data_IF_610847468043
#
_entry.id   IF_610847468043
#
_cell.length_a   1.000
_cell.length_b   1.000
_cell.length_c   1.000
_cell.angle_alpha   90.00
_cell.angle_beta   90.00
_cell.angle_gamma   90.00
#
_symmetry.space_group_name_H-M   'P 1'
#
loop_
_entity.id
_entity.type
_entity.pdbx_description
1 polymer ?
#
# COMPACT_ATOMS: atom_id res chain seq x y z
N UNK A 1 -12.32 6.26 -8.28
CA UNK A 1 -11.48 5.52 -6.94
C UNK A 1 -10.65 4.48 -6.81
N UNK A 2 -10.53 3.61 -7.35
CA UNK A 2 -9.61 2.25 -8.00
C UNK A 2 -8.34 2.87 -8.26
N UNK A 3 -8.31 3.96 -9.15
CA UNK A 3 -7.19 4.49 -9.46
C UNK A 3 -6.29 5.64 -8.79
N UNK A 4 -7.09 6.08 -7.66
CA UNK A 4 -6.40 6.92 -6.85
C UNK A 4 -6.41 6.16 -5.77
N UNK A 5 -6.22 5.48 -5.24
CA UNK A 5 -6.06 4.55 -3.92
C UNK A 5 -4.28 3.49 -4.80
N UNK A 6 -4.44 3.36 -5.87
CA UNK A 6 -2.95 3.04 -6.19
C UNK A 6 -2.42 4.19 -6.64
N UNK A 7 -2.51 5.85 -6.92
CA UNK A 7 -1.84 6.30 -6.52
C UNK A 7 -1.39 7.02 -5.51
N UNK A 8 -1.98 6.59 -4.29
CA UNK A 8 -1.50 6.98 -3.51
C UNK A 8 -0.26 6.19 -2.52
N UNK A 9 -0.68 4.72 -3.11
CA UNK A 9 0.44 3.56 -2.59
C UNK A 9 1.70 3.80 -3.43
N UNK A 10 1.54 4.73 -4.57
CA UNK A 10 2.58 5.06 -5.50
C UNK A 10 3.58 6.21 -5.00
N UNK A 11 2.87 6.77 -4.42
CA UNK A 11 3.75 8.53 -3.52
C UNK A 11 4.10 7.57 -2.90
N UNK A 12 3.72 6.73 -2.02
CA UNK A 12 4.87 6.14 -1.04
C UNK A 12 6.39 5.32 -1.45
N UNK A 13 6.47 5.12 -2.44
CA UNK A 13 7.74 4.39 -3.23
C UNK A 13 8.90 5.20 -3.35
N UNK A 14 8.15 6.58 -3.33
CA UNK A 14 9.73 7.34 -3.83
C UNK A 14 10.55 7.89 -2.85
N UNK A 15 10.67 7.53 -1.47
CA UNK A 15 11.78 7.55 -0.38
C UNK A 15 11.90 6.43 0.32
N UNK A 16 12.41 5.68 -0.24
CA UNK A 16 12.96 3.94 -0.09
C UNK A 16 13.79 4.15 1.11
N UNK A 17 13.46 4.39 2.46
CA UNK A 17 13.69 3.90 3.60
C UNK A 17 12.84 3.66 4.33
N UNK A 18 12.50 2.35 4.21
CA UNK A 18 11.79 1.10 4.80
C UNK A 18 10.92 1.87 6.04
N UNK A 19 10.05 2.11 6.12
CA UNK A 19 8.46 2.32 6.71
C UNK A 19 7.18 1.59 5.79
N UNK A 20 6.71 0.59 6.14
CA UNK A 20 5.90 -0.25 5.12
C UNK A 20 4.56 0.80 6.18
N UNK A 21 4.16 1.39 5.01
CA UNK A 21 2.56 1.26 4.92
C UNK A 21 1.77 2.77 5.15
N UNK A 22 2.90 3.59 5.42
CA UNK A 22 2.08 4.69 4.64
C UNK A 22 2.76 5.43 3.87
N UNK A 23 1.97 6.11 2.99
CA UNK A 23 2.31 7.34 2.27
C UNK A 23 3.25 8.33 2.47
N UNK A 24 4.42 8.87 1.86
CA UNK A 24 5.43 9.75 2.32
C UNK A 24 4.89 10.95 2.91
N UNK A 25 3.39 11.16 2.29
CA UNK A 25 2.34 12.31 2.54
C UNK A 25 1.98 12.11 4.71
N UNK A 26 2.45 11.33 4.84
CA UNK A 26 1.60 10.87 6.50
C UNK A 26 3.12 11.53 7.20
N UNK A 27 3.30 11.42 6.72
CA UNK A 27 5.06 12.19 7.43
C UNK A 27 4.85 13.22 8.24
N UNK A 28 4.54 13.35 9.79
CA UNK A 28 4.68 14.90 10.51
C UNK A 28 3.33 14.99 10.49
N UNK A 29 2.47 14.38 10.14
CA UNK A 29 0.99 14.71 10.68
C UNK A 29 0.81 13.10 11.54
N UNK A 30 -0.38 13.15 11.91
CA UNK A 30 -1.58 12.48 12.81
C UNK A 30 -1.21 10.85 12.12
N UNK A 31 -1.30 11.02 10.55
CA UNK A 31 -1.27 9.66 9.90
C UNK A 31 0.22 9.33 10.21
N UNK A 32 1.37 10.24 9.97
CA UNK A 32 2.53 9.38 10.51
C UNK A 32 2.78 8.95 12.05
N UNK A 33 2.04 9.21 12.85
CA UNK A 33 1.81 8.66 14.32
C UNK A 33 1.34 7.85 14.12
N UNK A 34 0.02 7.51 13.98
CA UNK A 34 -0.48 6.01 13.15
C UNK A 34 0.49 4.97 12.46
N UNK A 35 0.91 5.66 11.79
CA UNK A 35 2.05 4.88 10.78
C UNK A 35 2.88 4.33 12.22
N UNK A 36 3.40 5.22 12.49
CA UNK A 36 4.74 5.05 13.69
C UNK A 36 4.21 4.02 14.92
N UNK A 37 3.61 2.72 14.22
CA UNK A 37 3.63 1.66 15.65
C UNK A 37 5.05 1.53 15.79
N UNK A 38 5.39 1.10 16.70
CA UNK A 38 6.93 0.93 16.62
C UNK A 38 7.26 -0.35 16.38
N UNK A 39 8.11 0.25 14.86
CA UNK A 39 9.26 -1.01 14.78
C UNK A 39 10.38 -1.01 15.51
N UNK A 40 10.21 -2.62 15.95
CA UNK A 40 11.56 -2.21 17.18
C UNK A 40 12.75 -1.57 16.43
N UNK A 41 12.97 -0.60 16.63
CA UNK A 41 14.14 0.37 16.71
C UNK A 41 15.66 -0.05 16.04
N UNK A 42 15.88 -1.62 16.47
CA UNK A 42 17.08 -2.38 16.18
C UNK A 42 16.85 -3.37 15.45
N UNK A 43 15.90 -3.93 14.27
CA UNK A 43 16.06 -4.91 13.78
C UNK A 43 17.53 -4.90 13.20
N UNK A 44 18.15 -6.25 13.70
CA UNK A 44 19.77 -6.55 13.64
C UNK A 44 19.12 -6.99 11.80
N UNK A 45 19.82 -6.43 10.87
CA UNK A 45 19.51 -7.01 9.64
C UNK A 45 20.66 -7.57 8.93
N UNK A 46 21.74 -7.71 9.81
CA UNK A 46 23.17 -8.00 9.58
C UNK A 46 23.08 -9.70 8.85
N UNK A 47 22.31 -10.31 9.16
CA UNK A 47 21.86 -11.64 8.57
C UNK A 47 21.13 -11.83 7.55
N UNK A 48 21.36 -10.72 6.74
CA UNK A 48 20.51 -10.82 5.28
C UNK A 48 21.42 -10.53 4.06
N UNK A 49 20.90 -11.32 3.02
CA UNK A 49 22.28 -10.98 1.91
C UNK A 49 21.26 -10.68 0.84
N UNK A 50 21.79 -10.19 0.00
CA UNK A 50 21.06 -9.51 -1.11
C UNK A 50 21.16 -10.46 -2.34
N UNK A 51 20.47 -11.04 -3.25
CA UNK A 51 20.79 -11.84 -4.41
C UNK A 51 20.05 -10.57 -5.29
N UNK A 52 20.25 -11.43 -6.50
CA UNK A 52 19.75 -11.40 -7.65
C UNK A 52 19.72 -12.35 -8.87
N UNK A 53 18.55 -12.30 -9.30
CA UNK A 53 18.19 -13.40 -10.01
C UNK A 53 17.02 -12.80 -11.85
N UNK A 54 17.77 -13.18 -12.51
CA UNK A 54 17.24 -12.93 -14.09
C UNK A 54 16.53 -13.47 -14.45
N UNK A 55 15.45 -12.96 -14.74
CA UNK A 55 13.90 -13.68 -15.25
C UNK A 55 13.02 -13.32 -16.86
N UNK A 56 13.02 -13.92 -17.27
CA UNK A 56 12.10 -13.47 -18.86
C UNK A 56 11.05 -12.55 -18.69
N UNK A 57 11.46 -11.22 -19.31
CA UNK A 57 10.51 -9.99 -18.96
C UNK A 57 9.09 -10.65 -19.26
N UNK A 58 8.57 -11.31 -20.19
CA UNK A 58 7.45 -12.63 -20.40
C UNK A 58 7.88 -13.31 -20.44
N UNK A 59 7.17 -14.04 -19.08
CA UNK A 59 7.17 -15.33 -18.94
C UNK A 59 5.90 -15.99 -19.63
N UNK A 60 4.68 -15.76 -20.24
CA UNK A 60 3.92 -16.11 -20.98
C UNK A 60 4.21 -16.35 -22.18
N UNK A 61 5.00 -15.48 -23.20
CA UNK A 61 5.15 -15.46 -23.67
C UNK A 61 4.45 -15.39 -25.00
N UNK A 62 3.38 -14.96 -24.98
CA UNK A 62 1.86 -14.80 -25.70
C UNK A 62 2.01 -14.27 -26.79
N UNK A 63 2.58 -13.06 -27.43
CA UNK A 63 2.91 -12.17 -27.93
C UNK A 63 3.66 -12.26 -29.45
N UNK A 64 4.97 -12.89 -28.71
CA UNK A 64 5.92 -12.65 -29.70
C UNK A 64 6.92 -13.72 -29.05
N UNK A 65 7.18 -15.04 -29.75
CA UNK A 65 8.26 -16.14 -29.50
C UNK A 65 9.21 -16.08 -29.60
N UNK A 66 9.57 -14.95 -30.47
CA UNK A 66 10.65 -14.39 -30.27
C UNK A 66 11.85 -13.70 -29.35
N UNK A 67 10.75 -13.23 -27.78
CA UNK A 67 10.38 -12.00 -26.85
C UNK A 67 12.43 -12.69 -26.41
N UNK A 68 13.16 -12.30 -26.41
CA UNK A 68 14.21 -13.05 -25.50
C UNK A 68 14.65 -11.53 -24.51
N UNK A 69 13.58 -11.05 -24.14
CA UNK A 69 14.24 -10.21 -23.08
C UNK A 69 14.37 -10.32 -21.64
N UNK A 70 15.06 -9.48 -20.86
CA UNK A 70 15.26 -10.21 -19.40
C UNK A 70 15.22 -9.01 -18.49
N UNK A 71 14.62 -9.40 -17.41
CA UNK A 71 15.02 -8.42 -16.42
C UNK A 71 15.81 -9.08 -15.22
N UNK A 72 16.01 -8.30 -14.16
CA UNK A 72 16.41 -9.03 -13.32
C UNK A 72 15.64 -8.49 -11.63
N UNK A 73 15.23 -9.35 -10.75
CA UNK A 73 14.43 -9.81 -9.53
C UNK A 73 15.71 -9.59 -8.40
N UNK A 74 15.50 -8.58 -7.43
CA UNK A 74 16.15 -8.48 -6.43
C UNK A 74 15.19 -9.22 -5.31
N UNK A 75 16.32 -10.11 -4.41
CA UNK A 75 15.41 -10.63 -3.19
C UNK A 75 16.34 -10.55 -1.80
N UNK A 76 16.40 -11.24 -0.62
CA UNK A 76 16.93 -11.36 0.13
C UNK A 76 17.01 -12.79 0.78
N UNK A 77 17.93 -12.88 1.54
CA UNK A 77 17.59 -14.13 2.29
C UNK A 77 18.76 -13.84 3.43
N UNK A 78 17.83 -14.30 4.92
CA UNK A 78 18.22 -14.35 5.64
C UNK A 78 17.89 -16.09 6.89
N UNK A 79 18.92 -16.54 6.69
CA UNK A 79 19.46 -17.55 7.44
C UNK A 79 19.90 -17.49 9.13
N UNK A 80 20.11 -15.96 9.34
CA UNK A 80 20.31 -16.21 11.13
C UNK A 80 19.84 -16.99 11.86
N UNK A 81 18.45 -16.71 12.01
CA UNK A 81 17.99 -17.38 12.99
C UNK A 81 17.49 -19.37 13.22
N UNK A 82 18.47 -19.45 11.69
CA UNK A 82 18.28 -21.27 12.38
C UNK A 82 20.09 -21.29 13.07
N UNK A 83 20.54 -20.54 13.41
CA UNK A 83 21.15 -20.88 14.01
C UNK A 83 22.53 -22.44 13.55
N UNK A 84 22.61 -23.14 14.09
CA UNK A 84 23.33 -24.51 14.15
C UNK A 84 22.32 -25.26 13.31
N UNK A 85 21.23 -25.35 13.08
CA UNK A 85 20.61 -26.58 12.69
C UNK A 85 20.38 -26.13 11.08
N UNK A 86 20.43 -27.79 10.35
CA UNK A 86 20.50 -27.72 8.75
C UNK A 86 19.08 -26.82 7.99
N UNK A 87 19.54 -26.12 6.60
CA UNK A 87 18.59 -25.64 6.10
C UNK A 87 17.26 -26.49 6.05
N UNK A 88 17.87 -27.87 5.37
CA UNK A 88 16.46 -28.80 4.92
C UNK A 88 15.58 -28.95 6.36
N UNK A 89 15.89 -29.00 7.72
CA UNK A 89 15.49 -28.75 9.09
C UNK A 89 14.14 -27.73 9.41
N UNK A 90 14.09 -26.66 8.83
CA UNK A 90 13.67 -25.32 8.94
C UNK A 90 12.81 -24.49 7.72
N UNK A 91 11.57 -24.07 8.46
CA UNK A 91 10.52 -23.64 7.19
C UNK A 91 11.75 -22.15 6.45
N UNK A 92 10.28 -22.20 5.57
CA UNK A 92 11.00 -21.06 4.76
C UNK A 92 9.98 -20.06 4.70
N UNK A 93 10.11 -18.71 5.49
CA UNK A 93 9.10 -17.90 5.21
C UNK A 93 9.55 -17.02 3.90
N UNK A 94 8.68 -16.94 2.93
CA UNK A 94 8.66 -15.96 1.70
C UNK A 94 8.04 -14.67 1.56
N UNK A 95 8.18 -13.48 1.83
CA UNK A 95 7.72 -12.31 1.81
C UNK A 95 7.61 -11.87 0.27
N UNK A 96 6.05 -11.96 0.42
CA UNK A 96 5.60 -11.04 -1.49
C UNK A 96 6.37 -9.82 -1.41
N UNK A 97 6.74 -9.17 -1.94
CA UNK A 97 6.66 -7.71 -2.99
C UNK A 97 5.86 -7.35 -3.09
N UNK A 98 5.18 -6.05 -2.68
CA UNK A 98 4.13 -4.93 -3.23
C UNK A 98 4.82 -4.16 -3.96
N UNK A 99 3.91 -3.16 -3.98
CA UNK A 99 3.59 -1.70 -4.82
C UNK A 99 4.93 -0.70 -4.49
N UNK A 100 6.30 -1.46 -3.91
CA UNK A 100 7.26 -0.66 -3.07
C UNK A 100 8.62 -1.49 -3.53
N UNK A 101 9.90 -0.66 -3.30
CA UNK A 101 11.16 -0.55 -3.24
C UNK A 101 10.93 -1.95 -1.52
N UNK A 102 11.12 -3.07 -2.26
CA UNK A 102 11.54 -4.53 -0.78
C UNK A 102 12.70 -4.04 -0.49
N UNK A 103 12.74 -4.63 0.96
CA UNK A 103 13.83 -4.60 1.63
C UNK A 103 13.83 -6.52 2.28
N UNK A 104 15.51 -6.86 2.70
CA UNK A 104 15.22 -7.83 4.03
C UNK A 104 14.10 -7.47 4.94
N UNK A 105 13.29 -8.76 5.15
CA UNK A 105 12.61 -9.00 6.02
C UNK A 105 13.31 -10.03 7.51
N UNK A 106 13.65 -9.44 8.28
CA UNK A 106 14.58 -10.01 9.20
C UNK A 106 13.60 -11.60 9.51
N UNK A 107 14.38 -12.74 10.00
CA UNK A 107 13.84 -13.84 10.13
C UNK A 107 13.68 -13.61 11.87
N UNK A 108 13.96 -12.95 12.56
CA UNK A 108 13.75 -12.59 13.64
C UNK A 108 12.16 -12.37 13.72
N UNK A 109 11.55 -11.11 12.90
CA UNK A 109 10.45 -10.85 12.80
C UNK A 109 8.82 -11.96 12.50
N UNK A 110 9.47 -13.46 12.25
CA UNK A 110 8.58 -14.03 12.25
C UNK A 110 8.13 -14.76 13.90
N UNK A 111 9.11 -14.40 14.77
CA UNK A 111 8.87 -13.94 16.09
C UNK A 111 7.15 -13.84 15.76
N UNK A 112 6.97 -12.61 15.69
CA UNK A 112 5.97 -11.82 16.08
C UNK A 112 4.35 -12.81 15.73
N UNK A 113 4.58 -13.64 14.35
CA UNK A 113 3.58 -14.59 14.05
C UNK A 113 3.22 -15.88 15.60
N UNK A 114 4.33 -15.85 15.87
CA UNK A 114 4.52 -17.08 16.92
C UNK A 114 4.65 -16.73 18.17
N UNK A 115 3.36 -15.28 18.71
CA UNK A 115 3.39 -14.84 19.92
C UNK A 115 4.95 -14.38 20.64
N UNK A 116 5.47 -13.45 19.59
CA UNK A 116 7.22 -13.25 20.40
C UNK A 116 8.07 -14.50 20.67
N UNK A 117 7.98 -15.52 20.18
CA UNK A 117 9.29 -16.97 20.50
C UNK A 117 9.62 -17.02 19.53
N UNK A 118 11.09 -17.01 19.80
CA UNK A 118 11.91 -17.32 18.50
C UNK A 118 11.38 -18.54 17.64
N UNK A 119 11.81 -18.33 16.37
CA UNK A 119 11.25 -19.33 15.60
C UNK A 119 12.10 -19.31 14.84
N UNK A 120 13.31 -21.15 14.72
CA UNK A 120 14.14 -21.12 13.74
C UNK A 120 13.03 -21.54 12.40
N UNK A 121 14.12 -20.80 11.04
CA UNK A 121 13.53 -20.13 9.78
C UNK A 121 14.55 -19.59 9.00
N UNK A 122 14.16 -19.55 7.98
CA UNK A 122 15.06 -18.85 6.79
C UNK A 122 14.06 -17.98 6.35
N UNK A 123 14.13 -16.56 6.29
CA UNK A 123 13.54 -15.81 5.46
C UNK A 123 13.87 -15.57 4.00
N UNK A 124 13.09 -15.69 3.23
CA UNK A 124 12.96 -14.77 1.60
C UNK A 124 12.23 -13.89 1.71
N UNK A 125 13.06 -12.20 1.36
CA UNK A 125 12.21 -11.07 1.00
C UNK A 125 12.39 -11.57 -0.74
N UNK A 126 11.12 -11.46 -1.62
CA UNK A 126 11.12 -10.92 -2.94
C UNK A 126 10.93 -9.57 -3.40
N UNK A 127 11.55 -8.49 -4.23
CA UNK A 127 10.72 -7.10 -5.04
C UNK A 127 10.44 -7.96 -5.86
N UNK A 128 8.94 -6.88 -5.40
CA UNK A 128 7.65 -6.96 -6.93
C UNK A 128 8.93 -6.56 -8.53
N UNK A 129 8.46 -7.33 -9.13
CA UNK A 129 8.80 -6.41 -10.93
C UNK A 129 8.12 -5.29 -10.85
N UNK A 130 8.79 -4.44 -11.46
CA UNK A 130 9.39 -2.72 -11.95
C UNK A 130 9.27 -2.13 -9.99
N UNK A 131 8.93 -2.58 -9.37
CA UNK A 131 9.62 -1.92 -7.86
C UNK A 131 10.94 -2.02 -7.71
N UNK A 132 11.36 -0.82 -6.91
CA UNK A 132 12.73 -0.68 -6.22
C UNK A 132 13.77 -0.51 -7.62
N UNK A 133 14.87 -1.79 -7.36
CA UNK A 133 15.57 -1.98 -8.36
C UNK A 133 15.57 -2.72 -9.38
N UNK A 134 14.16 -3.36 -9.56
CA UNK A 134 13.92 -4.74 -10.33
C UNK A 134 13.18 -3.93 -11.08
N UNK A 135 14.01 -3.06 -11.65
CA UNK A 135 13.43 -2.67 -13.11
C UNK A 135 13.71 -2.87 -14.43
N UNK A 136 12.73 -3.12 -15.73
CA UNK A 136 13.38 -3.81 -16.61
C UNK A 136 14.69 -2.92 -17.73
N UNK A 137 15.61 -3.41 -18.20
CA UNK A 137 16.20 -2.74 -19.50
C UNK A 137 15.62 -1.91 -19.70
N UNK A 138 15.72 -0.64 -20.34
CA UNK A 138 15.00 0.47 -20.86
C UNK A 138 14.29 1.28 -19.63
N UNK A 139 14.29 0.76 -18.41
CA UNK A 139 13.33 1.40 -17.42
C UNK A 139 11.98 1.52 -17.76
N UNK A 140 10.93 2.84 -16.68
CA UNK A 140 9.61 2.73 -16.83
C UNK A 140 9.04 2.94 -18.39
N UNK A 141 9.37 2.68 -19.07
CA UNK A 141 9.19 3.09 -20.71
C UNK A 141 7.45 1.96 -21.04
N UNK A 142 6.43 2.94 -21.79
CA UNK A 142 5.60 2.25 -22.09
C UNK A 142 5.50 1.09 -22.44
N UNK A 143 6.22 0.62 -23.83
CA UNK A 143 6.67 -0.63 -24.32
C UNK A 143 6.98 -1.72 -23.12
N UNK A 144 7.58 -1.31 -21.94
CA UNK A 144 7.75 -2.53 -21.03
C UNK A 144 6.43 -2.58 -20.22
N UNK A 145 5.64 -1.64 -19.93
CA UNK A 145 4.45 -1.51 -19.13
C UNK A 145 3.30 -2.79 -19.26
N UNK A 146 3.44 -3.49 -20.16
CA UNK A 146 2.71 -4.29 -20.65
C UNK A 146 2.87 -5.80 -19.88
N UNK A 147 3.90 -5.83 -19.29
CA UNK A 147 4.83 -7.01 -18.69
C UNK A 147 4.22 -6.43 -17.12
N UNK A 148 4.05 -5.57 -16.50
CA UNK A 148 3.79 -5.58 -14.87
C UNK A 148 2.49 -5.82 -14.96
N UNK A 149 2.46 -6.81 -14.52
CA UNK A 149 1.08 -8.16 -14.68
C UNK A 149 1.22 -8.69 -12.91
N UNK A 150 -0.02 -9.01 -12.52
CA UNK A 150 0.22 -10.00 -11.88
C UNK A 150 0.77 -11.44 -11.59
N UNK A 151 0.28 -12.23 -12.66
CA UNK A 151 0.58 -12.81 -13.38
C UNK A 151 2.30 -13.30 -13.41
N UNK A 152 2.75 -12.01 -14.29
CA UNK A 152 4.11 -12.22 -14.49
C UNK A 152 4.68 -11.74 -13.10
N UNK A 153 4.50 -11.62 -12.23
CA UNK A 153 5.06 -11.04 -10.51
C UNK A 153 5.04 -12.47 -9.73
N UNK A 154 4.11 -13.29 -10.34
CA UNK A 154 3.81 -14.32 -9.50
C UNK A 154 4.90 -15.28 -10.09
N UNK A 155 5.11 -15.84 -11.38
CA UNK A 155 5.78 -16.37 -12.03
C UNK A 155 7.60 -16.15 -11.48
N UNK A 156 7.88 -14.58 -11.34
CA UNK A 156 9.28 -14.60 -10.97
C UNK A 156 9.53 -15.18 -9.54
N UNK A 157 8.25 -14.44 -8.55
CA UNK A 157 7.98 -15.61 -7.40
C UNK A 157 8.06 -16.50 -7.47
N UNK A 158 7.64 -18.01 -8.01
CA UNK A 158 7.66 -18.85 -8.23
C UNK A 158 9.23 -18.90 -8.55
N UNK A 159 9.78 -18.53 -9.68
CA UNK A 159 10.94 -18.77 -9.63
C UNK A 159 12.12 -18.52 -8.62
N UNK A 160 12.10 -17.58 -7.91
CA UNK A 160 12.71 -17.21 -6.41
C UNK A 160 12.39 -19.00 -5.22
N UNK A 161 11.50 -18.77 -5.46
CA UNK A 161 11.23 -20.15 -4.58
C UNK A 161 11.34 -21.49 -5.10
N UNK A 162 11.46 -21.62 -6.16
CA UNK A 162 12.30 -22.91 -6.42
C UNK A 162 13.37 -22.92 -6.78
N UNK A 163 14.23 -21.56 -6.40
CA UNK A 163 15.75 -21.38 -6.44
C UNK A 163 16.08 -21.78 -4.80
N UNK A 164 15.58 -21.28 -4.45
CA UNK A 164 15.60 -21.49 -2.71
C UNK A 164 15.23 -22.45 -2.22
N UNK A 165 14.55 -23.67 -2.61
CA UNK A 165 14.11 -24.88 -2.37
C UNK A 165 13.69 -25.61 -3.47
N UNK A 166 15.10 -26.23 -4.05
CA UNK A 166 14.68 -26.81 -5.43
C UNK A 166 14.68 -27.97 -5.16
N UNK A 167 14.22 -28.87 -3.90
CA UNK A 167 13.54 -30.21 -4.21
C UNK A 167 12.43 -30.14 -3.58
N UNK A 168 11.40 -28.96 -3.05
CA UNK A 168 10.49 -28.92 -2.35
C UNK A 168 10.57 -29.23 -1.39
N UNK A 169 11.37 -29.80 -0.25
CA UNK A 169 11.78 -30.45 1.27
C UNK A 169 11.34 -29.53 1.93
N UNK A 170 11.39 -28.30 1.55
CA UNK A 170 11.61 -27.48 3.45
C UNK A 170 9.71 -27.05 3.47
N UNK A 171 9.07 -26.75 4.33
CA UNK A 171 7.77 -26.12 4.14
C UNK A 171 8.40 -24.52 3.68
N UNK A 172 7.27 -24.07 2.41
CA UNK A 172 7.14 -23.04 2.70
C UNK A 172 6.15 -22.44 3.09
N UNK A 173 5.91 -20.76 3.49
CA UNK A 173 4.98 -20.35 3.80
C UNK A 173 4.87 -19.02 3.13
N UNK A 174 4.23 -18.43 2.06
CA UNK A 174 4.43 -17.26 1.67
C UNK A 174 3.62 -16.06 2.62
N UNK A 175 3.86 -14.79 2.43
CA UNK A 175 3.02 -13.87 3.11
C UNK A 175 3.23 -12.33 2.21
N UNK A 176 1.92 -12.01 2.61
CA UNK A 176 2.11 -9.95 1.84
C UNK A 176 0.73 -9.72 3.10
N UNK A 177 1.03 -8.46 2.91
CA UNK A 177 -0.16 -7.17 3.48
C UNK A 177 -0.64 -6.28 1.94
N UNK A 178 -2.11 -6.11 2.07
CA UNK A 178 -2.97 -5.13 1.23
C UNK A 178 -2.90 -6.04 -0.19
N UNK A 179 -2.17 -5.66 -1.12
CA UNK A 179 -1.55 -5.90 -2.34
C UNK A 179 -1.01 -7.09 -2.61
N UNK A 180 0.08 -6.82 -1.62
CA UNK A 180 1.14 -8.44 -1.65
C UNK A 180 0.62 -9.48 -0.84
N UNK A 181 -0.62 -8.89 -0.24
CA UNK A 181 -1.79 -9.83 0.37
C UNK A 181 -2.47 -10.56 -0.63
N UNK A 182 -2.92 -10.10 -1.31
CA UNK A 182 -3.75 -10.40 -1.91
C UNK A 182 -2.83 -11.79 -3.46
N UNK A 183 -2.06 -10.83 -3.81
CA UNK A 183 -0.66 -11.90 -4.69
C UNK A 183 0.26 -13.15 -3.45
N UNK A 184 0.41 -13.11 -2.31
CA UNK A 184 0.06 -14.55 -1.34
C UNK A 184 -1.12 -15.63 -1.33
N UNK A 185 -2.51 -15.18 -1.54
CA UNK A 185 -3.46 -15.54 -1.71
C UNK A 185 -3.47 -16.19 -3.34
N UNK A 186 -3.24 -15.68 -4.21
CA UNK A 186 -3.05 -15.82 -5.37
C UNK A 186 -2.04 -16.76 -6.13
N UNK A 187 -0.81 -16.86 -5.62
CA UNK A 187 0.65 -17.62 -5.50
C UNK A 187 0.04 -19.04 -4.53
N UNK A 188 -0.49 -18.94 -3.59
CA UNK A 188 -0.68 -20.60 -2.91
C UNK A 188 -2.18 -20.94 -4.02
N UNK A 189 -2.79 -20.42 -4.48
CA UNK A 189 -3.96 -20.94 -5.54
C UNK A 189 -3.05 -21.66 -7.02
N UNK A 190 -2.17 -20.42 -7.89
CA UNK A 190 -1.25 -20.61 -8.90
C UNK A 190 -0.47 -21.60 -9.11
N UNK A 191 0.41 -21.95 -7.55
CA UNK A 191 1.50 -22.45 -7.48
C UNK A 191 1.41 -23.68 -6.02
N UNK A 192 0.34 -24.28 -6.02
CA UNK A 192 0.09 -25.01 -4.61
C UNK A 192 1.50 -25.90 -4.49
N UNK A 193 1.88 -26.59 -5.25
CA UNK A 193 3.37 -27.54 -4.97
C UNK A 193 4.13 -26.35 -4.47
N UNK A 194 4.70 -25.62 -4.84
CA UNK A 194 5.66 -24.67 -3.89
C UNK A 194 5.51 -24.07 -2.99
N UNK A 195 4.10 -23.83 -2.17
CA UNK A 195 4.01 -23.16 -1.27
C UNK A 195 2.77 -24.09 -0.02
N UNK A 196 3.06 -24.57 0.92
CA UNK A 196 2.40 -25.28 1.79
C UNK A 196 1.12 -24.40 2.47
N UNK A 197 1.41 -22.97 2.96
CA UNK A 197 0.09 -22.48 2.98
C UNK A 197 0.32 -20.79 2.81
N UNK A 198 -0.31 -19.83 2.75
CA UNK A 198 -0.38 -18.19 2.80
C UNK A 198 -1.19 -17.77 3.69
N UNK A 199 -0.01 -16.56 4.54
CA UNK A 199 -0.71 -15.44 4.98
C UNK A 199 -1.23 -14.26 4.09
N UNK A 200 -2.68 -14.20 4.02
CA UNK A 200 -3.44 -12.68 2.97
C UNK A 200 -3.14 -11.93 4.27
N UNK A 201 -2.57 -11.00 4.46
CA UNK A 201 -3.37 -9.65 5.59
C UNK A 201 -3.78 -8.65 5.12
N UNK A 202 -4.76 -8.71 5.47
CA UNK A 202 -5.62 -7.17 4.83
C UNK A 202 -5.42 -7.56 3.01
N UNK A 203 -5.27 -8.73 2.44
CA UNK A 203 -5.15 -9.19 0.87
C UNK A 203 -6.91 -8.57 0.36
N UNK A 204 -6.41 -7.48 -0.65
CA UNK A 204 -7.74 -7.04 -1.90
C UNK A 204 -7.72 -7.96 -2.93
N UNK A 205 -8.38 -9.61 -2.06
CA UNK A 205 -8.10 -10.58 -3.06
C UNK A 205 -9.13 -10.37 -4.36
N UNK A 206 -10.71 -9.15 -4.27
CA UNK A 206 -11.81 -9.33 -4.62
C UNK A 206 -11.39 -8.02 -5.15
N UNK A 207 -10.73 -8.04 -6.38
CA UNK A 207 -10.53 -6.61 -7.24
C UNK A 207 -11.82 -6.65 -7.93
N UNK A 208 -12.50 -5.33 -7.62
CA UNK A 208 -13.80 -4.73 -7.94
C UNK A 208 -13.32 -3.11 -8.65
N UNK A 209 -14.04 -2.81 -9.53
CA UNK A 209 -14.13 -1.76 -9.84
C UNK A 209 -15.06 -0.57 -9.15
N UNK A 210 -15.21 0.70 -8.36
CA UNK A 210 -16.41 1.27 -8.09
C UNK A 210 -16.27 -0.02 -6.58
N UNK A 211 -15.66 0.38 -5.86
CA UNK A 211 -15.58 -0.96 -4.24
C UNK A 211 -16.19 0.42 -3.02
N UNK A 212 -17.60 0.38 -3.63
CA UNK A 212 -18.24 1.22 -2.38
C UNK A 212 -18.51 0.71 -1.06
N UNK A 213 -18.09 -0.50 -0.99
CA UNK A 213 -18.32 -1.11 0.46
C UNK A 213 -17.41 -0.75 1.36
N UNK A 214 -16.18 -0.21 1.09
CA UNK A 214 -14.75 0.56 1.38
C UNK A 214 -15.78 1.50 2.32
N UNK A 215 -16.35 2.44 1.57
CA UNK A 215 -16.87 3.54 2.19
C UNK A 215 -18.17 3.26 2.97
N UNK A 216 -18.58 2.45 2.87
CA UNK A 216 -19.82 2.12 4.11
C UNK A 216 -18.99 1.21 4.89
N UNK A 217 -17.98 0.68 4.53
CA UNK A 217 -17.47 0.69 6.17
C UNK A 217 -16.52 1.18 7.15
N UNK A 218 -16.33 2.13 6.20
CA UNK A 218 -15.74 3.74 7.16
C UNK A 218 -16.86 4.06 7.88
N UNK A 219 -18.32 4.73 7.08
CA UNK A 219 -19.42 4.68 7.41
C UNK A 219 -19.98 4.19 9.05
N UNK A 220 -20.25 3.23 8.73
CA UNK A 220 -20.34 1.67 10.07
C UNK A 220 -19.57 1.55 11.72
N UNK A 221 -18.11 1.87 10.70
CA UNK A 221 -17.16 2.18 11.80
C UNK A 221 -16.77 3.65 12.61
N UNK A 222 -17.56 5.13 11.76
CA UNK A 222 -17.61 5.42 12.82
C UNK A 222 -18.81 5.69 13.21
N UNK A 223 -19.47 5.01 13.06
CA UNK A 223 -21.23 5.11 13.54
C UNK A 223 -21.03 4.32 14.73
N UNK A 224 -20.65 3.00 14.68
CA UNK A 224 -20.41 2.51 15.99
C UNK A 224 -19.81 3.34 17.14
N UNK A 225 -18.59 3.93 16.42
CA UNK A 225 -17.28 4.54 17.51
C UNK A 225 -18.24 5.85 17.97
N UNK A 226 -19.12 7.03 17.23
CA UNK A 226 -20.13 8.08 17.25
C UNK A 226 -20.68 7.39 18.41
N UNK A 227 -21.57 6.55 18.11
CA UNK A 227 -23.18 5.97 19.53
C UNK A 227 -22.47 6.06 20.98
N UNK A 228 -20.62 5.64 21.28
CA UNK A 228 -19.92 5.13 22.65
C UNK A 228 -19.52 6.27 23.12
N UNK A 229 -18.67 6.93 21.52
CA UNK A 229 -17.23 8.01 22.48
C UNK A 229 -18.13 9.43 22.07
N UNK A 230 -18.52 9.74 20.67
CA UNK A 230 -18.36 11.08 20.29
C UNK A 230 -19.92 11.06 19.15
N UNK A 231 -20.91 11.34 19.97
CA UNK A 231 -22.16 11.42 19.16
C UNK A 231 -22.33 11.97 17.87
N UNK A 232 -21.88 13.74 17.95
CA UNK A 232 -21.53 14.25 16.82
C UNK A 232 -20.71 13.97 15.54
N UNK A 233 -19.21 12.91 15.92
CA UNK A 233 -18.74 12.82 14.91
C UNK A 233 -18.93 12.57 13.43
N UNK A 234 -19.77 11.07 13.47
CA UNK A 234 -20.34 10.94 12.20
C UNK A 234 -21.41 11.88 11.64
N UNK A 235 -22.35 12.51 12.31
CA UNK A 235 -22.99 13.37 12.03
C UNK A 235 -22.01 14.84 11.39
N UNK A 236 -20.98 15.48 11.54
CA UNK A 236 -20.29 16.56 11.11
C UNK A 236 -19.67 15.72 10.10
N UNK A 237 -19.24 14.79 10.01
CA UNK A 237 -18.19 14.03 8.74
C UNK A 237 -19.46 14.04 7.49
N UNK A 238 -21.20 13.49 7.66
CA UNK A 238 -22.09 13.10 7.00
C UNK A 238 -22.14 14.45 6.38
N UNK A 239 -22.74 15.95 7.68
CA UNK A 239 -22.91 16.94 7.06
C UNK A 239 -22.12 17.47 6.39
N UNK A 240 -20.79 17.68 6.37
CA UNK A 240 -19.59 17.95 5.36
C UNK A 240 -19.88 17.25 4.35
N UNK A 241 -19.31 16.16 4.30
CA UNK A 241 -19.96 15.50 2.36
C UNK A 241 -20.77 16.20 1.70
N UNK A 242 -22.38 15.89 2.41
CA UNK A 242 -23.06 16.11 1.71
C UNK A 242 -23.35 18.08 1.35
N UNK A 243 -22.64 18.63 2.35
CA UNK A 243 -22.58 19.81 1.90
C UNK A 243 -21.70 19.94 1.13
N UNK A 244 -20.54 19.49 0.44
CA UNK A 244 -20.05 19.63 -0.61
C UNK A 244 -20.12 19.01 -1.62
N UNK A 245 -21.02 17.94 -1.98
CA UNK A 245 -21.79 17.84 -2.93
C UNK A 245 -22.81 18.34 -3.60
N UNK A 246 -23.37 18.99 -2.87
CA UNK A 246 -24.30 19.87 -2.95
C UNK A 246 -23.79 21.35 -3.70
N UNK A 247 -22.24 21.70 -4.11
CA UNK A 247 -21.68 23.01 -4.40
C UNK A 247 -22.04 23.50 -5.77
N UNK A 248 -22.10 24.20 -6.32
CA UNK A 248 -21.89 24.31 -7.70
C UNK A 248 -20.58 24.37 -7.73
N UNK A 249 -19.69 24.23 -9.15
CA UNK A 249 -18.60 24.59 -9.11
C UNK A 249 -17.77 25.67 -9.17
N UNK A 250 -18.39 26.72 -9.02
CA UNK A 250 -18.22 28.20 -8.47
C UNK A 250 -17.81 28.22 -7.23
N UNK A 251 -18.89 27.55 -6.62
CA UNK A 251 -18.85 27.39 -5.07
C UNK A 251 -17.81 26.77 -4.62
N UNK A 252 -17.26 25.59 -4.73
CA UNK A 252 -15.95 24.39 -4.42
C UNK A 252 -15.49 24.68 -5.20
N UNK A 253 -14.95 25.76 -5.98
CA UNK A 253 -13.47 26.34 -6.29
C UNK A 253 -13.17 27.47 -5.12
N UNK A 254 -14.18 28.09 -4.75
CA UNK A 254 -13.99 29.38 -3.60
C UNK A 254 -13.74 28.80 -2.00
N UNK A 255 -14.48 27.38 -1.75
CA UNK A 255 -14.17 26.44 -0.71
C UNK A 255 -12.77 25.91 -0.47
N UNK A 256 -12.12 25.29 -1.89
CA UNK A 256 -11.12 24.72 -1.93
C UNK A 256 -9.98 26.05 -1.44
N UNK A 257 -10.03 27.29 -2.21
CA UNK A 257 -9.14 28.28 -1.29
C UNK A 257 -9.15 28.50 0.02
N UNK A 258 -10.21 28.87 0.57
CA UNK A 258 -10.67 29.26 1.13
C UNK A 258 -12.03 28.40 2.12
N UNK A 259 -12.19 27.49 2.96
CA UNK A 259 -10.86 27.13 4.70
C UNK A 259 -10.33 26.35 4.02
N UNK A 260 -10.25 25.44 3.14
CA UNK A 260 -9.57 23.99 2.92
C UNK A 260 -7.96 24.73 2.34
N UNK A 261 -7.17 25.93 2.05
CA UNK A 261 -6.50 26.09 1.22
C UNK A 261 -5.82 25.06 0.33
N UNK A 262 -6.52 24.47 -0.55
CA UNK A 262 -5.74 23.21 -1.08
C UNK A 262 -6.25 24.16 -2.64
N UNK A 263 -5.77 25.44 -3.29
CA UNK A 263 -5.96 25.71 -4.14
C UNK A 263 -4.80 25.35 -5.34
N UNK A 264 -3.62 24.55 -4.92
CA UNK A 264 -3.30 23.81 -5.91
C UNK A 264 -3.44 22.34 -6.36
N UNK A 265 -4.45 21.75 -6.00
CA UNK A 265 -5.17 20.70 -6.67
C UNK A 265 -5.92 21.34 -7.68
N UNK A 266 -5.30 21.05 -9.02
CA UNK A 266 -5.98 21.80 -10.09
C UNK A 266 -7.31 21.06 -10.19
N UNK A 267 -8.13 19.89 -10.35
CA UNK A 267 -9.51 19.54 -10.49
C UNK A 267 -10.32 19.59 -9.35
N UNK A 268 -11.68 19.29 -9.38
CA UNK A 268 -12.11 19.46 -8.49
C UNK A 268 -12.43 17.75 -7.68
N UNK A 269 -12.02 16.79 -8.69
CA UNK A 269 -12.14 15.76 -8.47
C UNK A 269 -10.99 15.60 -7.37
N UNK A 270 -9.72 15.90 -7.58
CA UNK A 270 -8.73 15.61 -6.97
C UNK A 270 -9.14 16.30 -5.48
N UNK A 271 -9.81 17.46 -5.09
CA UNK A 271 -9.88 18.15 -4.23
C UNK A 271 -10.93 16.90 -2.87
N UNK A 272 -12.18 16.99 -3.57
CA UNK A 272 -13.09 15.89 -3.48
C UNK A 272 -12.84 14.48 -2.98
N UNK A 273 -11.61 14.10 -3.37
CA UNK A 273 -10.95 12.92 -2.68
C UNK A 273 -9.68 13.17 -2.03
N UNK A 274 -9.52 14.30 -1.89
CA UNK A 274 -8.51 14.44 -1.09
C UNK A 274 -9.35 14.70 0.43
N UNK A 275 -10.11 14.93 0.76
CA UNK A 275 -11.08 15.34 1.63
C UNK A 275 -11.50 14.09 2.31
N UNK A 276 -12.23 12.98 1.20
CA UNK A 276 -12.95 11.90 1.64
C UNK A 276 -11.65 10.71 2.06
N UNK A 277 -10.80 11.13 1.42
CA UNK A 277 -9.51 10.22 2.21
C UNK A 277 -8.69 10.23 3.07
N UNK A 278 -9.05 11.58 3.15
CA UNK A 278 -8.54 12.25 5.32
C UNK A 278 -8.84 11.09 6.13
N UNK A 279 -10.60 11.25 5.78
CA UNK A 279 -11.51 10.64 6.84
C UNK A 279 -11.72 9.13 6.70
N UNK A 280 -11.11 7.91 5.52
CA UNK A 280 -11.04 6.96 4.97
C UNK A 280 -9.65 6.65 5.61
N UNK A 281 -8.40 6.88 5.58
CA UNK A 281 -7.26 6.68 6.31
C UNK A 281 -7.22 6.80 7.40
N UNK A 282 -7.73 7.82 8.45
CA UNK A 282 -7.52 8.05 9.62
C UNK A 282 -8.70 6.78 10.57
N UNK A 283 -9.81 6.43 9.58
CA UNK A 283 -10.40 5.58 10.23
C UNK A 283 -9.40 3.98 9.92
N UNK A 284 -8.79 3.76 8.90
CA UNK A 284 -8.53 2.34 8.34
C UNK A 284 -7.18 2.55 9.25
N UNK A 285 -6.60 3.04 9.72
CA UNK A 285 -5.16 2.89 10.50
C UNK A 285 -5.26 3.43 12.07
N UNK A 286 -6.76 3.45 12.39
CA UNK A 286 -7.13 2.91 13.78
C UNK A 286 -6.67 4.51 14.45
N UNK A 287 -6.93 5.53 13.45
CA UNK A 287 -6.91 7.03 14.34
C UNK A 287 -8.20 7.40 14.47
N UNK A 288 -9.94 6.52 13.94
CA UNK A 288 -11.03 7.14 14.60
C UNK A 288 -11.16 8.03 16.10
N UNK A 289 -10.26 7.62 16.98
CA UNK A 289 -10.21 8.42 18.32
C UNK A 289 -9.86 9.75 17.74
N UNK A 290 -8.96 9.91 17.34
CA UNK A 290 -8.36 10.91 16.73
C UNK A 290 -9.50 11.96 16.39
N UNK A 291 -9.22 11.86 14.54
CA UNK A 291 -10.40 12.21 14.13
C UNK A 291 -11.49 12.80 14.83
N UNK A 292 -11.89 12.19 15.59
CA UNK A 292 -13.68 12.52 15.94
C UNK A 292 -13.09 13.47 17.67
N UNK A 293 -11.77 13.27 17.95
CA UNK A 293 -11.65 14.52 19.05
C UNK A 293 -11.43 15.71 18.13
N UNK A 294 -10.27 15.76 17.04
CA UNK A 294 -10.01 17.10 16.49
C UNK A 294 -11.53 17.57 15.97
N UNK A 295 -12.39 16.84 15.00
CA UNK A 295 -13.68 17.66 14.80
C UNK A 295 -14.16 18.11 15.64
N UNK A 296 -14.62 17.46 17.03
CA UNK A 296 -14.57 17.83 18.37
C UNK A 296 -15.11 19.00 18.56
N UNK A 297 -13.17 19.48 18.64
CA UNK A 297 -12.62 20.18 18.82
C UNK A 297 -12.95 21.33 17.82
N UNK A 298 -12.38 21.16 16.76
CA UNK A 298 -12.61 22.17 15.66
C UNK A 298 -14.50 22.79 15.50
N UNK A 299 -15.34 21.91 15.52
CA UNK A 299 -16.29 22.61 15.83
C UNK A 299 -16.63 23.32 17.13
N UNK A 300 -15.84 23.03 18.69
CA UNK A 300 -16.38 24.08 19.45
C UNK A 300 -15.27 25.74 19.04
N UNK A 301 -14.62 25.44 18.64
CA UNK A 301 -13.76 26.72 18.09
C UNK A 301 -13.87 27.58 17.08
N UNK A 302 -14.75 27.42 16.52
CA UNK A 302 -15.75 27.56 14.94
C UNK A 302 -17.35 28.12 15.21
N UNK A 303 -17.18 29.32 15.12
CA UNK A 303 -18.32 30.26 15.70
C UNK A 303 -19.84 29.64 14.91
N UNK A 304 -19.57 29.97 13.09
CA UNK A 304 -20.37 29.17 12.47
C UNK A 304 -21.10 28.05 12.38
N UNK A 305 -20.29 27.38 13.16
CA UNK A 305 -21.30 26.04 13.32
C UNK A 305 -21.38 25.33 11.90
N UNK A 306 -20.46 25.56 10.87
CA UNK A 306 -20.38 25.03 9.51
C UNK A 306 -19.49 23.56 9.65
N UNK A 307 -19.94 22.35 9.55
CA UNK A 307 -19.49 21.21 9.36
C UNK A 307 -17.68 21.14 8.23
N UNK A 308 -18.33 21.73 6.91
CA UNK A 308 -16.85 21.56 6.01
C UNK A 308 -15.91 22.40 6.91
N UNK A 309 -16.03 23.67 7.28
CA UNK A 309 -15.17 24.46 7.91
C UNK A 309 -14.51 23.67 8.78
N UNK A 310 -15.13 22.85 10.07
CA UNK A 310 -14.62 21.46 10.84
C UNK A 310 -13.32 20.54 10.28
N UNK A 311 -13.91 20.27 9.09
CA UNK A 311 -13.38 19.16 8.07
C UNK A 311 -11.84 19.73 7.68
N UNK A 312 -11.96 21.52 7.01
CA UNK A 312 -11.04 21.88 6.99
C UNK A 312 -10.04 21.90 7.43
N UNK A 313 -10.76 22.83 9.01
CA UNK A 313 -9.70 22.45 9.90
C UNK A 313 -8.84 21.22 10.12
N UNK A 314 -9.25 20.49 10.16
CA UNK A 314 -8.88 18.88 10.49
C UNK A 314 -7.92 18.14 9.28
N UNK A 315 -8.25 19.12 8.04
CA UNK A 315 -7.23 18.25 7.11
C UNK A 315 -5.76 18.14 7.14
N UNK A 316 -5.45 19.48 7.17
CA UNK A 316 -3.94 19.81 7.66
C UNK A 316 -3.51 19.31 8.48
N UNK A 317 -4.13 19.02 9.87
CA UNK A 317 -3.66 18.35 10.81
C UNK A 317 -3.15 16.83 10.67
N UNK A 318 -4.08 16.17 9.73
CA UNK A 318 -4.18 14.96 9.43
C UNK A 318 -3.27 14.83 8.56
N UNK A 319 -2.98 15.48 7.61
CA UNK A 319 -1.90 15.11 6.64
C UNK A 319 -0.33 15.88 6.76
N UNK A 320 0.11 17.14 7.74
CA UNK A 320 0.63 17.21 8.43
C UNK A 320 1.23 18.11 7.24
N UNK A 321 2.73 18.01 8.02
CA UNK A 321 4.22 18.53 6.73
C UNK A 321 3.72 18.51 4.70
N UNK A 322 3.12 17.11 4.81
CA UNK A 322 3.13 16.66 3.38
C UNK A 322 1.59 17.75 2.62
N UNK A 323 0.72 18.63 3.43
CA UNK A 323 -0.18 18.86 2.98
C UNK A 323 0.33 20.07 2.16
N UNK A 324 -0.07 20.42 0.64
CA UNK A 324 0.01 21.36 -0.10
C UNK A 324 2.08 21.04 -0.60
N UNK A 325 2.68 20.02 -0.98
CA UNK A 325 3.45 19.74 -1.22
C UNK A 325 3.86 19.17 -2.31
N UNK A 326 4.61 19.34 -3.57
CA UNK A 326 4.54 18.26 -4.88
C UNK A 326 3.15 18.17 -4.76
N UNK A 327 2.56 16.85 -6.13
CA UNK A 327 2.34 16.33 -6.75
C UNK A 327 1.07 15.92 -5.89
N UNK A 328 0.34 16.67 -4.56
CA UNK A 328 -0.20 15.67 -3.38
C UNK A 328 -1.49 15.57 -4.21
N UNK A 329 -2.09 14.30 -4.20
CA UNK A 329 -3.35 14.61 -4.68
C UNK A 329 -3.01 14.69 -6.04
N UNK A 330 -2.58 16.01 -6.85
CA UNK A 330 -2.72 16.81 -8.16
C UNK A 330 -3.13 15.67 -9.08
N UNK A 331 -3.67 14.78 -9.57
CA UNK A 331 -3.27 14.09 -10.67
C UNK A 331 -3.02 14.67 -12.46
N UNK A 332 -3.06 16.16 -12.18
CA UNK A 332 -2.56 16.65 -13.60
C UNK A 332 -0.86 17.08 -13.21
N UNK A 333 -0.39 17.18 -11.70
CA UNK A 333 0.66 16.85 -11.41
C UNK A 333 1.67 15.74 -11.57
N UNK A 334 0.73 15.17 -11.36
CA UNK A 334 1.18 13.39 -11.50
C UNK A 334 1.73 13.23 -12.84
N UNK A 335 0.46 13.30 -13.61
CA UNK A 335 0.65 12.89 -14.98
C UNK A 335 1.26 13.37 -15.87
N UNK A 336 2.54 14.85 -15.27
CA UNK A 336 3.15 15.47 -15.96
C UNK A 336 4.81 15.06 -15.24
N UNK A 337 4.60 14.13 -14.30
CA UNK A 337 6.13 13.63 -13.66
C UNK A 337 6.17 12.21 -14.26
N UNK A 338 7.85 11.69 -14.04
CA UNK A 338 8.14 10.48 -15.38
C UNK A 338 7.37 9.46 -14.47
N UNK A 339 6.59 9.32 -13.43
CA UNK A 339 6.02 8.28 -12.67
C UNK A 339 4.34 7.79 -12.86
N UNK A 340 4.01 8.73 -13.89
CA UNK A 340 2.91 8.21 -14.36
C UNK A 340 2.25 7.06 -15.02
N UNK A 341 3.33 6.53 -15.86
CA UNK A 341 3.29 5.30 -16.15
C UNK A 341 2.75 3.97 -15.58
N UNK A 342 2.97 4.09 -14.34
CA UNK A 342 2.98 2.66 -13.32
C UNK A 342 1.34 2.81 -13.09
N UNK A 343 0.40 4.37 -13.32
CA UNK A 343 -0.79 4.71 -12.64
C UNK A 343 -2.00 4.29 -13.41
N UNK A 344 -1.89 3.88 -14.78
CA UNK A 344 -2.35 3.76 -16.44
C UNK A 344 -3.04 2.37 -16.75
N UNK A 345 -2.01 1.41 -16.16
CA UNK A 345 -2.01 -0.28 -16.47
C UNK A 345 -3.59 -0.26 -15.92
N UNK A 346 -4.64 -0.47 -16.95
CA UNK A 346 -6.01 -1.40 -16.42
C UNK A 346 -5.56 -2.31 -15.99
N UNK A 347 -6.66 -2.85 -15.17
CA UNK A 347 -6.51 -4.37 -14.83
C UNK A 347 -7.25 -4.99 -16.39
N UNK A 348 -6.45 -5.72 -16.96
CA UNK A 348 -6.98 -6.43 -17.86
C UNK A 348 -7.56 -7.42 -17.39
N UNK A 349 -9.18 -7.42 -17.25
CA UNK A 349 -9.83 -8.63 -17.44
C UNK A 349 -9.87 -9.42 -18.03
N UNK A 350 -9.13 -10.46 -17.77
CA UNK A 350 -9.06 -11.71 -18.10
C UNK A 350 -10.22 -12.34 -17.84
N UNK A 351 -11.31 -12.39 -18.18
CA UNK A 351 -12.93 -13.10 -17.96
C UNK A 351 -12.32 -14.62 -18.67
N UNK A 352 -12.02 -15.63 -18.08
CA UNK A 352 -12.03 -16.97 -18.76
C UNK A 352 -11.64 -17.86 -17.59
#
# INVERSE_FOLDING_TARGET
MLLIQLVLLYLSAQNAQATMLLPSYARGGLLADIAATPRPSNVDTAGCVEHNLTVPLDWENKNNSNDNRTMTIRYWIDDSCRGTTPAADVPIFLQMGGEAAASCWPCAQVGYWNGGKPQLATTVSVEHRFYGRSIPNGGLISSNLPFLTTPQNLADTAAIAKLVNPNEQRRLLNFGGSYSGATAAWFRIRYPTLTHAAISSSGVVNAIVDYVQFDASIVHTLQDYSARMFPSCLNTVTAAMEALDALSETELRAIKTHPFNASVLQTDIDFLYMVADAIAMSVQYGGKHHLCSLLKNASNLITTRNPMEAVAHVIPILYGKTFQQGCFYDTQCILHTVYVVLLLLPFSHNSQ
#
